data_IF_624016363378
#
_entry.id   IF_624016363378
#
_cell.length_a   1.000
_cell.length_b   1.000
_cell.length_c   1.000
_cell.angle_alpha   90.00
_cell.angle_beta   90.00
_cell.angle_gamma   90.00
#
_symmetry.space_group_name_H-M   'P 1'
#
loop_
_entity.id
_entity.type
_entity.pdbx_description
1 polymer ?
#
# COMPACT_ATOMS: atom_id res chain seq x y z
N UNK A 1 -11.52 -0.88 26.88
CA UNK A 1 -10.92 -1.07 25.89
C UNK A 1 -9.74 -1.18 25.75
N UNK A 2 -8.94 -1.85 25.13
CA UNK A 2 -7.33 -2.32 24.12
C UNK A 2 -6.90 -2.55 23.26
N UNK A 3 -5.91 -1.84 22.64
CA UNK A 3 -5.44 -2.59 21.73
C UNK A 3 -5.11 -3.70 21.54
N UNK A 4 -5.01 -4.69 20.53
CA UNK A 4 -5.10 -5.79 20.01
C UNK A 4 -3.50 -6.07 19.57
N UNK A 5 -2.35 -6.12 20.49
CA UNK A 5 -1.26 -6.35 20.08
C UNK A 5 -0.83 -7.93 20.09
N UNK A 6 -0.05 -8.36 19.29
CA UNK A 6 1.12 -9.69 19.24
C UNK A 6 2.34 -9.74 19.20
N UNK A 7 2.95 -9.98 19.92
CA UNK A 7 4.71 -10.16 19.66
C UNK A 7 5.01 -11.77 18.89
N UNK A 8 5.45 -11.58 17.19
CA UNK A 8 6.09 -12.64 16.78
C UNK A 8 7.06 -13.11 16.49
N UNK A 9 7.85 -13.87 16.28
CA UNK A 9 9.10 -14.53 15.84
C UNK A 9 9.34 -15.40 14.52
N UNK A 10 10.26 -14.20 13.66
CA UNK A 10 11.14 -15.35 12.65
C UNK A 10 12.37 -15.44 12.61
N UNK A 11 12.68 -16.68 11.99
CA UNK A 11 14.29 -16.52 12.27
C UNK A 11 15.08 -16.03 11.41
N UNK A 12 14.43 -16.06 9.94
CA UNK A 12 14.51 -15.30 9.01
C UNK A 12 14.09 -13.61 8.81
N UNK A 13 13.68 -13.01 10.09
CA UNK A 13 13.19 -11.69 10.47
C UNK A 13 14.43 -10.82 10.35
N UNK A 14 14.34 -10.11 9.62
CA UNK A 14 15.59 -8.55 9.78
C UNK A 14 15.57 -8.34 11.35
N UNK A 15 16.82 -6.73 11.35
CA UNK A 15 16.25 -6.05 12.61
C UNK A 15 15.16 -5.13 12.26
N UNK A 16 14.31 -4.95 13.56
CA UNK A 16 13.35 -4.52 13.59
C UNK A 16 12.94 -3.07 15.09
N UNK A 17 12.08 -3.26 16.02
CA UNK A 17 12.08 -2.09 16.39
C UNK A 17 12.08 -2.78 18.12
N UNK A 18 12.09 -4.25 18.27
CA UNK A 18 11.95 -5.03 19.17
C UNK A 18 12.94 -6.28 19.11
N UNK A 19 13.90 -5.87 18.21
CA UNK A 19 15.14 -7.06 17.74
C UNK A 19 14.95 -7.53 16.58
N UNK A 20 16.15 -8.55 16.78
CA UNK A 20 16.37 -9.30 15.10
C UNK A 20 15.55 -10.38 15.58
N UNK A 21 14.77 -10.97 14.45
CA UNK A 21 14.41 -11.81 14.34
C UNK A 21 12.50 -11.99 15.06
N UNK A 22 12.23 -10.60 15.77
CA UNK A 22 11.38 -10.27 17.06
C UNK A 22 10.36 -8.76 16.10
N UNK A 23 8.96 -9.34 15.45
CA UNK A 23 7.92 -7.96 15.02
C UNK A 23 7.00 -7.80 15.93
N UNK A 24 6.61 -6.66 16.06
CA UNK A 24 5.25 -5.76 16.13
C UNK A 24 4.56 -5.32 15.49
N UNK A 25 3.67 -6.48 14.43
CA UNK A 25 2.61 -5.81 13.39
C UNK A 25 2.09 -4.95 13.45
N UNK A 26 2.13 -3.44 13.80
CA UNK A 26 0.84 -2.72 13.78
C UNK A 26 0.16 -2.41 12.21
N UNK A 27 -0.98 -2.64 11.61
CA UNK A 27 -1.57 -2.22 10.37
C UNK A 27 -0.79 -0.40 10.03
N UNK A 28 -0.42 -0.60 9.20
CA UNK A 28 -0.02 0.82 8.50
C UNK A 28 0.21 0.95 7.14
N UNK A 29 -0.47 2.02 6.73
CA UNK A 29 -0.34 2.48 5.17
C UNK A 29 1.44 3.14 4.95
N UNK A 30 2.16 2.55 3.90
CA UNK A 30 3.55 2.97 3.65
C UNK A 30 2.90 3.31 1.93
N UNK A 31 4.91 3.27 1.62
CA UNK A 31 4.95 3.95 0.31
C UNK A 31 5.70 2.59 -0.25
N UNK A 32 4.96 2.44 -1.53
CA UNK A 32 5.84 1.17 -2.28
C UNK A 32 7.24 1.48 -2.63
N UNK A 33 8.15 0.74 -2.07
CA UNK A 33 9.52 0.90 -3.12
C UNK A 33 9.91 -0.05 -3.45
N UNK A 34 9.33 -1.25 -4.34
CA UNK A 34 9.39 -2.22 -4.80
C UNK A 34 10.32 -1.59 -6.03
N UNK A 35 9.76 -1.10 -6.72
CA UNK A 35 10.24 -0.43 -8.55
C UNK A 35 10.91 0.97 -8.23
N UNK A 36 10.88 1.39 -7.49
CA UNK A 36 11.93 2.81 -7.33
C UNK A 36 11.35 3.58 -5.92
N UNK A 37 12.53 4.46 -5.57
CA UNK A 37 12.41 5.66 -4.75
C UNK A 37 11.29 6.51 -4.72
N UNK A 38 11.10 6.77 -3.89
CA UNK A 38 9.59 7.70 -4.03
C UNK A 38 10.57 9.16 -4.23
N UNK A 39 9.70 9.81 -5.19
CA UNK A 39 9.55 11.17 -5.40
C UNK A 39 9.25 12.36 -4.45
N UNK A 40 8.09 12.09 -4.38
CA UNK A 40 6.98 13.74 -2.99
C UNK A 40 7.11 14.27 -4.10
N UNK A 41 6.30 14.19 -5.15
CA UNK A 41 6.11 14.93 -5.64
C UNK A 41 5.27 16.57 -4.88
N UNK A 42 4.95 17.35 -4.70
CA UNK A 42 3.87 18.07 -4.31
C UNK A 42 2.44 18.84 -4.92
N UNK A 43 2.55 18.42 -6.14
CA UNK A 43 1.62 18.75 -7.06
C UNK A 43 0.90 17.41 -7.96
N UNK A 44 1.75 16.05 -7.91
CA UNK A 44 1.45 14.97 -8.26
C UNK A 44 1.60 13.97 -8.04
N UNK A 45 0.38 12.90 -7.96
CA UNK A 45 1.06 11.58 -7.44
C UNK A 45 1.74 10.52 -7.97
N UNK A 46 2.70 10.72 -7.50
CA UNK A 46 4.24 9.69 -7.94
C UNK A 46 4.79 8.23 -6.93
N UNK A 47 3.83 8.55 -5.86
CA UNK A 47 3.68 7.13 -4.79
C UNK A 47 2.53 5.91 -5.44
N UNK A 48 3.40 4.82 -4.96
CA UNK A 48 2.33 3.54 -4.67
C UNK A 48 2.27 3.56 -2.89
N UNK A 49 0.84 3.70 -3.06
CA UNK A 49 0.73 2.80 -1.33
C UNK A 49 0.43 1.53 -1.09
N UNK A 50 0.52 1.17 0.02
CA UNK A 50 0.50 -0.52 0.80
C UNK A 50 -0.24 -0.07 1.92
N UNK A 51 -0.90 -0.79 2.30
CA UNK A 51 -1.81 -0.99 3.53
C UNK A 51 -1.71 -2.68 4.33
N UNK A 52 -1.03 -2.64 5.01
CA UNK A 52 -0.59 -3.81 5.69
C UNK A 52 0.07 -4.74 4.86
N UNK A 53 1.16 -4.60 3.81
CA UNK A 53 1.54 -5.18 3.17
C UNK A 53 0.94 -5.42 1.72
N UNK A 54 -0.19 -4.97 1.60
CA UNK A 54 -1.21 -5.20 0.67
C UNK A 54 -0.89 -4.34 -0.68
N UNK A 55 -1.03 -4.31 -1.69
CA UNK A 55 -1.41 -3.19 -2.50
C UNK A 55 -2.22 -2.25 -3.00
N UNK A 56 -2.11 -1.01 -2.43
CA UNK A 56 -3.72 -0.20 -2.80
C UNK A 56 -3.85 0.59 -4.52
N UNK A 57 -4.26 0.22 -4.79
CA UNK A 57 -4.83 0.48 -6.09
C UNK A 57 -5.65 2.33 -6.13
N UNK A 58 -5.14 3.31 -7.38
CA UNK A 58 -4.57 2.87 -8.65
C UNK A 58 -2.97 3.12 -8.19
N UNK A 59 -2.45 2.35 -8.97
CA UNK A 59 -0.67 2.14 -9.64
C UNK A 59 -0.25 3.05 -10.01
N UNK A 60 0.69 4.23 -9.89
CA UNK A 60 1.03 5.34 -10.56
C UNK A 60 2.30 5.15 -11.28
N UNK A 61 2.72 3.89 -11.06
CA UNK A 61 4.56 3.95 -11.63
C UNK A 61 4.22 3.56 -13.21
N UNK A 62 3.53 2.67 -13.71
CA UNK A 62 3.00 2.38 -15.13
C UNK A 62 1.83 3.31 -16.32
N UNK A 63 1.90 4.34 -15.24
CA UNK A 63 0.56 5.47 -16.01
C UNK A 63 1.31 7.02 -15.93
N UNK A 64 0.59 7.63 -16.87
CA UNK A 64 0.69 9.36 -16.72
C UNK A 64 0.33 9.88 -15.27
N UNK A 65 1.01 10.40 -14.71
CA UNK A 65 0.88 10.98 -13.02
C UNK A 65 -0.20 11.72 -12.76
N UNK A 66 -0.95 11.63 -12.39
CA UNK A 66 -2.31 12.85 -11.76
C UNK A 66 -1.74 13.37 -10.96
N UNK A 67 -2.67 14.40 -11.50
CA UNK A 67 -2.86 16.04 -10.14
C UNK A 67 -3.07 15.16 -8.71
N UNK A 68 -2.42 15.80 -7.43
CA UNK A 68 -3.04 15.22 -6.41
C UNK A 68 -3.90 16.07 -5.71
N UNK A 69 -5.23 15.26 -5.26
CA UNK A 69 -6.27 15.85 -4.48
C UNK A 69 -6.63 15.28 -3.30
N UNK A 70 -7.35 16.00 -2.56
CA UNK A 70 -7.64 15.90 -0.76
C UNK A 70 -8.51 14.84 -1.18
N UNK A 71 -9.59 14.55 -1.65
CA UNK A 71 -10.48 13.30 -1.60
C UNK A 71 -9.70 12.26 -2.05
N UNK A 72 -8.85 12.03 -2.28
CA UNK A 72 -8.08 10.69 -3.43
C UNK A 72 -8.39 9.88 -2.61
N UNK A 73 -9.64 8.76 -2.87
CA UNK A 73 -9.72 7.32 -2.70
C UNK A 73 -8.63 6.10 -3.62
N UNK A 74 -8.76 5.09 -2.17
CA UNK A 74 -7.70 4.15 -2.25
C UNK A 74 -8.40 2.61 -1.99
N UNK A 75 -7.78 2.10 -3.04
CA UNK A 75 -8.92 0.60 -2.33
C UNK A 75 -8.32 -0.47 -2.72
N UNK A 76 -7.97 -1.77 -1.63
CA UNK A 76 -7.28 -3.39 -1.90
C UNK A 76 -7.49 -3.62 -3.53
N UNK A 77 -6.14 -3.55 -3.92
CA UNK A 77 -6.10 -4.23 -5.27
C UNK A 77 -6.68 -5.68 -5.48
N UNK A 78 -7.83 -6.27 -6.04
CA UNK A 78 -8.40 -7.21 -6.04
C UNK A 78 -7.87 -7.69 -7.32
N UNK A 79 -6.79 -8.98 -6.70
CA UNK A 79 -5.83 -9.34 -8.10
C UNK A 79 -6.95 -10.86 -8.10
N UNK A 80 -8.08 -10.65 -9.08
CA UNK A 80 -8.68 -11.74 -9.90
C UNK A 80 -10.20 -10.95 -10.00
N UNK A 81 -10.63 -11.11 -11.50
CA UNK A 81 -11.68 -11.16 -12.04
C UNK A 81 -13.33 -10.12 -11.26
N UNK A 82 -13.05 -8.98 -11.80
CA UNK A 82 -13.88 -7.88 -11.11
C UNK A 82 -14.00 -6.43 -11.85
N UNK A 83 -13.64 -6.31 -13.03
CA UNK A 83 -13.33 -5.26 -14.02
C UNK A 83 -13.86 -5.66 -15.14
N UNK A 84 -14.84 -6.32 -15.31
CA UNK A 84 -15.56 -6.70 -16.81
C UNK A 84 -17.21 -6.31 -16.08
N UNK A 85 -17.82 -5.69 -17.11
CA UNK A 85 -19.65 -5.53 -16.78
C UNK A 85 -19.34 -3.87 -16.54
N UNK A 86 -19.38 -2.69 -17.01
CA UNK A 86 -20.71 -2.00 -17.16
C UNK A 86 -20.40 -0.62 -17.83
N UNK A 87 -19.96 -1.34 -19.26
CA UNK A 87 -20.64 -0.50 -20.28
C UNK A 87 -21.95 -1.55 -21.91
N UNK A 88 -22.35 -0.69 -21.84
CA UNK A 88 -23.40 -1.35 -22.95
C UNK A 88 -24.55 -2.03 -22.62
N UNK A 89 -25.78 -1.60 -22.41
CA UNK A 89 -26.80 -1.69 -23.27
C UNK A 89 -27.52 -0.01 -23.40
N UNK A 90 -26.92 0.17 -24.28
CA UNK A 90 -28.20 1.17 -25.75
C UNK A 90 -26.89 0.81 -26.77
#
# INVERSE_FOLDING_TARGET
>A
MQPQVALSYNSGGGNGWVDMGWDLPVPAITVDTSWSVPRYNGGKETENYRLSGELLMPVVHRDVLQPRTAEKEFFHGLFGLGIILLVGWW
#
